data_IF_545500163451
#
_entry.id   IF_545500163451
#
_cell.length_a   1.000
_cell.length_b   1.000
_cell.length_c   1.000
_cell.angle_alpha   90.00
_cell.angle_beta   90.00
_cell.angle_gamma   90.00
#
_symmetry.space_group_name_H-M   'P 1'
#
loop_
_entity.id
_entity.type
_entity.pdbx_description
1 polymer ?
#
# COMPACT_ATOMS: atom_id res chain seq x y z
N UNK A 1 -19.93 14.62 -2.70
CA UNK A 1 -20.48 14.33 -3.97
C UNK A 1 -19.91 12.24 -3.94
N UNK A 2 -20.76 11.48 -3.83
CA UNK A 2 -20.53 10.03 -3.21
C UNK A 2 -19.85 9.76 -3.72
N UNK A 3 -18.79 8.82 -3.16
CA UNK A 3 -17.90 7.94 -2.99
C UNK A 3 -18.37 6.62 -1.80
N UNK A 4 -19.55 6.44 -2.40
CA UNK A 4 -19.79 5.08 -2.23
C UNK A 4 -21.01 4.64 -3.12
N UNK A 5 -19.73 3.46 -3.39
CA UNK A 5 -21.12 1.94 -3.65
C UNK A 5 -19.80 0.92 -3.92
N UNK A 6 -19.98 0.46 -2.57
CA UNK A 6 -20.00 -1.44 -2.86
C UNK A 6 -18.51 -2.05 -3.07
N UNK A 7 -18.41 -1.86 -1.79
CA UNK A 7 -17.34 -3.15 -1.41
C UNK A 7 -18.60 -4.40 -2.39
N UNK A 8 -17.84 -5.31 -3.39
CA UNK A 8 -17.90 -6.97 -3.21
C UNK A 8 -17.56 -7.46 -1.76
N UNK A 9 -18.63 -7.72 -0.91
CA UNK A 9 -17.81 -8.13 0.64
C UNK A 9 -17.13 -9.52 -0.02
N UNK A 10 -16.18 -10.14 0.11
CA UNK A 10 -15.36 -11.42 -0.05
C UNK A 10 -15.37 -11.88 1.63
N UNK A 11 -17.07 -13.07 0.75
CA UNK A 11 -17.37 -13.71 1.77
C UNK A 11 -16.40 -14.39 1.31
N UNK A 12 -15.14 -14.69 1.90
CA UNK A 12 -14.42 -16.12 2.26
C UNK A 12 -15.52 -17.62 3.12
N UNK A 13 -15.66 -18.15 2.02
CA UNK A 13 -16.75 -19.32 2.76
C UNK A 13 -15.53 -20.21 2.50
N UNK A 14 -14.68 -20.44 3.78
CA UNK A 14 -13.96 -21.39 3.76
C UNK A 14 -12.67 -21.20 3.63
N UNK A 15 -12.33 -19.58 3.31
CA UNK A 15 -10.79 -18.95 3.65
C UNK A 15 -9.81 -19.54 2.14
N UNK A 16 -10.31 -19.77 1.10
CA UNK A 16 -9.85 -19.81 -0.38
C UNK A 16 -10.59 -19.21 -1.23
N UNK A 17 -9.68 -18.01 -1.62
CA UNK A 17 -9.85 -17.33 -2.87
C UNK A 17 -9.99 -18.69 -3.87
N UNK A 18 -10.74 -18.81 -5.00
CA UNK A 18 -11.03 -20.21 -5.75
C UNK A 18 -9.70 -20.42 -6.72
N UNK A 19 -9.28 -19.58 -7.52
CA UNK A 19 -8.38 -19.50 -8.76
C UNK A 19 -7.62 -17.79 -8.67
N UNK A 20 -6.79 -17.81 -9.27
CA UNK A 20 -6.01 -16.03 -9.61
C UNK A 20 -7.17 -15.54 -10.35
N UNK A 21 -8.14 -16.21 -11.28
CA UNK A 21 -9.25 -15.21 -12.09
C UNK A 21 -9.99 -14.55 -11.15
N UNK A 22 -10.75 -15.03 -9.95
CA UNK A 22 -12.00 -14.66 -8.64
C UNK A 22 -10.85 -13.29 -8.26
N UNK A 23 -9.28 -13.64 -8.38
CA UNK A 23 -8.96 -12.65 -7.25
C UNK A 23 -8.97 -11.57 -8.51
N UNK A 24 -8.80 -11.32 -9.86
CA UNK A 24 -8.75 -10.61 -10.49
C UNK A 24 -9.87 -9.83 -11.06
N UNK A 25 -11.11 -10.64 -10.92
CA UNK A 25 -12.10 -10.16 -11.13
C UNK A 25 -12.65 -9.11 -9.81
N UNK A 26 -11.98 -9.68 -8.97
CA UNK A 26 -12.34 -8.87 -7.42
C UNK A 26 -11.73 -7.44 -7.09
N UNK A 27 -10.29 -7.59 -8.08
CA UNK A 27 -9.88 -6.39 -8.17
C UNK A 27 -9.41 -5.18 -9.03
N UNK A 28 -10.01 -5.99 -10.57
CA UNK A 28 -10.45 -5.06 -11.59
C UNK A 28 -11.14 -4.06 -11.39
N UNK A 29 -12.12 -3.35 -10.49
CA UNK A 29 -12.37 -2.07 -10.42
C UNK A 29 -11.56 -0.77 -9.73
N UNK A 30 -10.34 -1.89 -9.19
CA UNK A 30 -9.36 -0.92 -8.26
C UNK A 30 -8.01 -1.04 -9.27
N UNK A 31 -8.23 -1.56 -10.77
CA UNK A 31 -6.59 -1.36 -11.54
C UNK A 31 -6.95 -0.07 -11.94
N UNK A 32 -5.91 0.90 -12.53
CA UNK A 32 -5.83 1.69 -13.21
C UNK A 32 -6.50 1.94 -14.75
N UNK A 33 -7.53 3.13 -14.96
CA UNK A 33 -7.85 2.47 -16.24
C UNK A 33 -6.89 2.91 -17.28
N UNK A 34 -7.18 2.09 -18.06
CA UNK A 34 -6.32 2.61 -19.47
C UNK A 34 -6.77 3.37 -19.98
N UNK A 35 -5.37 4.54 -20.63
CA UNK A 35 -5.61 5.85 -21.31
C UNK A 35 -5.48 5.58 -22.51
N UNK A 36 -6.79 5.40 -23.53
CA UNK A 36 -6.82 5.60 -24.53
C UNK A 36 -6.46 6.53 -25.52
N UNK A 37 -5.82 7.40 -25.27
CA UNK A 37 -5.53 8.19 -25.71
C UNK A 37 -4.52 9.39 -26.15
N UNK A 38 -3.27 9.64 -26.16
CA UNK A 38 -2.65 11.08 -25.64
C UNK A 38 -2.81 12.15 -26.78
N UNK A 39 -2.99 12.96 -26.35
CA UNK A 39 -3.03 14.50 -27.29
C UNK A 39 -1.60 14.55 -27.73
N UNK A 40 -1.26 15.06 -28.87
CA UNK A 40 0.15 15.01 -29.68
C UNK A 40 0.82 16.25 -29.31
N UNK A 41 0.30 17.53 -28.98
CA UNK A 41 0.41 18.69 -28.93
C UNK A 41 0.08 19.52 -27.85
N UNK A 42 0.14 18.50 -26.50
CA UNK A 42 0.43 19.06 -25.36
C UNK A 42 1.37 19.65 -24.90
N UNK A 43 1.80 21.00 -24.59
CA UNK A 43 2.62 21.56 -24.05
C UNK A 43 3.49 21.85 -22.56
N UNK A 44 2.33 21.47 -21.84
CA UNK A 44 2.21 21.31 -20.35
C UNK A 44 2.21 20.37 -19.69
N UNK A 45 2.30 19.31 -18.91
CA UNK A 45 2.05 18.02 -18.23
C UNK A 45 0.86 18.55 -17.75
N UNK A 46 0.10 17.13 -17.61
CA UNK A 46 -1.22 17.09 -16.86
C UNK A 46 -1.11 16.92 -15.25
N UNK A 47 -1.89 17.45 -14.48
CA UNK A 47 -2.46 17.48 -13.23
C UNK A 47 -1.82 16.27 -12.59
N UNK A 48 -2.88 14.91 -13.54
CA UNK A 48 -2.62 13.25 -13.00
C UNK A 48 -1.22 12.72 -13.68
N UNK A 49 -0.64 13.42 -13.77
CA UNK A 49 0.76 12.95 -14.58
C UNK A 49 0.60 11.66 -16.17
N UNK A 50 -0.74 11.51 -16.67
CA UNK A 50 -1.03 11.32 -17.82
C UNK A 50 -0.61 11.53 -18.99
N UNK A 51 0.13 10.32 -20.01
CA UNK A 51 0.48 11.10 -21.28
C UNK A 51 2.14 11.12 -21.04
N UNK A 52 2.55 11.36 -19.87
CA UNK A 52 4.30 11.47 -19.82
C UNK A 52 5.10 10.95 -20.59
N UNK A 53 4.75 9.63 -20.52
CA UNK A 53 5.26 8.34 -21.50
C UNK A 53 4.32 8.12 -22.51
N UNK A 54 4.96 8.27 -23.92
CA UNK A 54 3.86 7.95 -24.81
C UNK A 54 3.56 6.65 -25.07
N UNK A 55 4.28 5.93 -25.03
CA UNK A 55 4.30 4.05 -25.30
C UNK A 55 3.53 3.64 -24.00
N UNK A 56 3.51 4.08 -23.25
CA UNK A 56 2.85 3.76 -21.38
C UNK A 56 1.86 5.05 -20.94
N UNK A 57 1.04 5.74 -21.09
CA UNK A 57 0.13 6.67 -21.34
C UNK A 57 0.31 6.53 -19.65
N UNK A 58 0.01 5.59 -18.77
CA UNK A 58 -0.34 5.26 -17.51
C UNK A 58 0.59 5.45 -16.43
N UNK A 59 1.85 5.35 -16.94
CA UNK A 59 3.28 5.43 -15.94
C UNK A 59 3.42 6.44 -15.40
N UNK A 60 3.36 6.37 -14.16
CA UNK A 60 3.65 7.74 -13.40
C UNK A 60 1.94 8.23 -13.05
N UNK A 61 1.11 7.78 -13.56
CA UNK A 61 -0.02 8.79 -13.22
C UNK A 61 -0.47 8.56 -11.80
N UNK A 62 -1.26 9.82 -11.09
CA UNK A 62 -1.64 9.17 -9.90
C UNK A 62 -2.87 8.60 -9.83
N UNK A 63 -3.27 8.25 -8.18
CA UNK A 63 -4.28 6.85 -8.04
C UNK A 63 -3.85 5.48 -8.82
N UNK A 64 -2.47 5.34 -9.10
CA UNK A 64 -2.14 4.37 -9.67
C UNK A 64 -1.45 3.42 -8.51
N UNK A 65 -1.74 2.26 -8.83
CA UNK A 65 -0.99 1.58 -7.71
C UNK A 65 0.71 1.70 -7.12
N UNK A 66 1.61 1.23 -6.40
CA UNK A 66 2.89 1.58 -6.39
C UNK A 66 3.34 0.13 -6.65
N UNK A 67 4.70 0.25 -7.39
CA UNK A 67 5.34 -0.66 -8.23
C UNK A 67 6.08 -1.38 -6.79
N UNK A 68 6.15 -2.74 -7.36
CA UNK A 68 6.28 -3.64 -6.61
C UNK A 68 8.25 -4.40 -7.10
N UNK A 69 9.02 -3.76 -6.77
CA UNK A 69 10.42 -4.59 -7.08
C UNK A 69 10.35 -6.27 -7.06
N UNK A 70 10.24 -6.61 -5.78
CA UNK A 70 9.50 -7.70 -5.53
C UNK A 70 8.38 -8.57 -5.25
N UNK A 71 8.21 -9.47 -4.90
CA UNK A 71 6.92 -10.16 -4.94
C UNK A 71 6.87 -9.62 -3.38
N UNK A 72 5.28 -9.24 -3.41
CA UNK A 72 4.75 -9.35 -1.82
C UNK A 72 4.71 -10.82 -0.85
N UNK A 73 5.01 -10.28 0.42
CA UNK A 73 4.93 -11.10 1.50
C UNK A 73 4.20 -10.81 2.78
N UNK A 74 3.05 -11.61 2.51
CA UNK A 74 2.41 -11.48 3.56
C UNK A 74 1.81 -12.78 4.71
N UNK A 75 1.49 -12.68 5.46
CA UNK A 75 0.90 -13.84 6.43
C UNK A 75 0.06 -15.01 6.05
N UNK A 76 -0.66 -14.48 5.01
CA UNK A 76 -1.92 -15.29 4.67
C UNK A 76 -0.96 -16.19 3.24
N UNK A 77 -1.17 -17.62 2.83
CA UNK A 77 -0.73 -18.03 2.38
C UNK A 77 -0.94 -17.91 0.58
N UNK A 78 -1.29 -16.90 0.42
CA UNK A 78 -2.52 -16.13 -1.11
C UNK A 78 -1.63 -14.94 -1.44
N UNK A 79 -0.62 -14.09 -0.95
CA UNK A 79 -0.24 -13.41 -0.99
C UNK A 79 -1.36 -11.95 -1.21
N UNK A 80 -2.33 -12.17 -0.95
CA UNK A 80 -3.73 -11.06 -1.19
C UNK A 80 -3.55 -10.30 -0.30
N UNK A 81 -2.88 -9.73 0.88
CA UNK A 81 -2.47 -8.76 1.38
C UNK A 81 -3.83 -8.38 2.73
N UNK A 82 -4.19 -9.52 2.92
CA UNK A 82 -5.33 -9.39 4.16
C UNK A 82 -4.51 -9.72 5.09
N UNK A 83 -3.69 -10.31 5.84
CA UNK A 83 -3.26 -10.82 6.48
C UNK A 83 -1.78 -10.24 6.55
N UNK A 84 -1.59 -9.02 7.99
CA UNK A 84 0.00 -8.63 7.72
C UNK A 84 0.73 -10.17 8.24
N UNK A 85 1.72 -10.58 8.33
CA UNK A 85 3.21 -11.07 8.61
C UNK A 85 3.69 -10.94 10.10
N UNK A 86 3.04 -12.15 10.67
CA UNK A 86 3.10 -12.34 11.77
C UNK A 86 4.36 -13.70 12.36
N UNK A 87 5.11 -14.14 11.22
CA UNK A 87 5.79 -15.24 11.73
C UNK A 87 7.02 -15.20 10.92
N UNK A 88 8.17 -15.02 11.51
CA UNK A 88 9.70 -15.19 11.13
C UNK A 88 9.96 -16.39 9.67
N UNK A 89 10.70 -16.19 9.22
CA UNK A 89 11.54 -17.20 8.86
C UNK A 89 12.08 -18.31 9.49
N UNK A 90 12.36 -17.84 10.48
CA UNK A 90 12.59 -19.14 11.56
C UNK A 90 11.34 -20.10 12.02
N UNK A 91 10.33 -19.59 11.67
CA UNK A 91 9.02 -19.99 12.50
C UNK A 91 8.75 -19.64 13.46
N UNK A 92 9.23 -18.40 14.11
CA UNK A 92 8.90 -18.12 15.62
C UNK A 92 8.05 -16.33 15.11
N UNK A 93 7.39 -16.79 16.24
CA UNK A 93 6.80 -14.93 15.79
C UNK A 93 7.27 -13.84 15.86
N UNK A 94 6.82 -13.10 15.34
CA UNK A 94 7.39 -11.69 15.13
C UNK A 94 6.94 -10.65 16.27
N UNK A 95 8.30 -10.06 16.62
CA UNK A 95 7.93 -9.21 18.08
C UNK A 95 7.45 -7.73 17.52
N UNK A 96 6.49 -7.37 18.44
CA UNK A 96 5.31 -6.13 18.38
C UNK A 96 6.16 -5.35 17.95
N UNK A 97 5.65 -4.02 17.41
CA UNK A 97 6.32 -3.18 16.30
C UNK A 97 6.80 -2.41 17.57
N UNK A 98 5.67 -2.21 18.82
CA UNK A 98 6.13 -1.24 20.06
C UNK A 98 7.09 -1.85 20.81
N UNK A 99 7.50 -2.80 20.94
CA UNK A 99 8.60 -3.76 21.34
C UNK A 99 9.65 -3.42 21.22
N UNK A 100 9.55 -3.37 19.15
CA UNK A 100 11.16 -3.18 18.56
C UNK A 100 11.40 -1.38 18.58
N UNK A 101 9.94 -0.66 18.81
CA UNK A 101 10.86 0.82 18.62
C UNK A 101 11.24 1.09 20.27
N UNK A 102 10.53 0.21 21.82
CA UNK A 102 11.27 0.42 22.91
C UNK A 102 12.98 -0.13 23.25
N UNK A 103 12.95 -0.74 22.37
CA UNK A 103 14.53 -1.98 22.56
C UNK A 103 15.08 -1.30 21.64
N UNK A 104 15.22 -1.04 20.17
CA UNK A 104 16.24 -0.17 19.27
C UNK A 104 16.40 1.29 19.31
N UNK A 105 14.92 2.13 19.55
CA UNK A 105 14.74 3.42 19.47
C UNK A 105 14.71 3.74 20.98
N UNK A 106 16.09 4.93 20.82
CA UNK A 106 16.76 5.60 22.38
C UNK A 106 15.48 6.73 22.84
N UNK A 107 14.13 6.16 23.03
CA UNK A 107 13.19 7.19 23.20
C UNK A 107 13.42 7.91 24.66
N UNK A 108 14.35 9.27 24.38
CA UNK A 108 15.31 9.42 26.15
C UNK A 108 16.04 10.21 25.64
N UNK A 109 16.97 9.74 24.75
CA UNK A 109 18.52 10.62 24.58
C UNK A 109 18.39 12.20 23.57
N UNK A 110 18.55 12.83 23.43
CA UNK A 110 19.06 14.00 22.53
C UNK A 110 19.68 13.27 22.07
N UNK A 111 19.25 13.54 20.33
CA UNK A 111 20.07 13.45 19.05
C UNK A 111 21.01 14.30 19.21
N UNK A 112 22.66 14.14 18.81
CA UNK A 112 23.17 15.27 18.72
C UNK A 112 23.23 16.03 17.35
N UNK A 113 23.41 17.80 17.74
CA UNK A 113 22.82 18.44 16.69
C UNK A 113 24.28 17.97 15.47
N UNK A 114 23.56 17.72 14.24
CA UNK A 114 24.57 17.95 13.25
C UNK A 114 25.28 19.39 12.86
N UNK A 115 26.33 19.44 12.75
CA UNK A 115 27.28 20.30 12.48
C UNK A 115 27.93 20.68 11.37
N UNK A 116 27.59 19.85 10.34
CA UNK A 116 27.61 19.86 9.00
C UNK A 116 26.15 20.46 8.08
N UNK A 117 24.72 19.66 8.61
CA UNK A 117 23.93 19.83 7.94
C UNK A 117 22.83 20.91 8.84
N UNK A 118 22.21 21.91 8.24
CA UNK A 118 20.89 22.61 9.24
C UNK A 118 19.66 21.88 9.07
N UNK A 119 19.08 22.41 9.30
CA UNK A 119 17.22 21.55 8.90
C UNK A 119 16.96 21.75 7.98
N UNK A 120 17.31 22.96 6.99
CA UNK A 120 16.39 22.78 5.96
C UNK A 120 16.63 21.31 4.73
N UNK A 121 17.72 20.42 5.52
CA UNK A 121 17.63 19.26 4.82
C UNK A 121 16.69 18.48 5.21
N UNK A 122 16.36 18.64 6.31
CA UNK A 122 14.63 17.17 6.68
C UNK A 122 13.85 17.69 5.98
N UNK A 123 13.43 19.09 5.88
CA UNK A 123 12.37 19.60 5.44
C UNK A 123 12.29 19.44 4.02
N UNK A 124 13.96 20.00 3.34
CA UNK A 124 13.15 19.76 2.15
C UNK A 124 12.93 18.35 1.54
N UNK A 125 13.52 16.84 2.16
CA UNK A 125 13.46 16.18 1.89
C UNK A 125 11.91 15.37 2.09
N UNK A 126 11.19 15.95 2.88
CA UNK A 126 9.84 15.94 3.17
C UNK A 126 8.99 16.41 1.71
N UNK A 127 9.51 17.59 1.61
CA UNK A 127 8.39 17.90 0.19
C UNK A 127 9.04 17.72 -1.17
N UNK A 128 9.92 16.34 -0.92
CA UNK A 128 10.28 15.70 -2.16
C UNK A 128 9.33 14.53 -2.10
N UNK A 129 9.23 13.79 -0.61
CA UNK A 129 8.76 12.55 -0.16
C UNK A 129 7.09 12.94 -0.77
N UNK A 130 6.52 14.14 -0.30
CA UNK A 130 5.57 14.37 -0.66
C UNK A 130 4.77 14.87 -2.08
N UNK A 131 5.90 15.15 -2.52
CA UNK A 131 5.78 15.40 -4.13
C UNK A 131 5.45 14.27 -4.91
N UNK A 132 6.13 12.94 -4.36
CA UNK A 132 6.37 11.82 -5.03
C UNK A 132 5.42 10.55 -4.75
N UNK A 133 4.92 10.45 -3.65
CA UNK A 133 4.19 9.17 -2.93
C UNK A 133 3.43 9.74 -1.80
N UNK A 134 2.09 9.50 -2.29
CA UNK A 134 1.25 9.24 -0.82
C UNK A 134 0.32 7.97 -0.74
N UNK A 135 0.29 7.67 0.41
CA UNK A 135 -0.59 5.85 0.63
C UNK A 135 -1.74 6.36 1.34
N UNK A 136 -2.84 6.78 1.00
CA UNK A 136 -4.08 7.02 1.49
C UNK A 136 -4.45 5.74 2.78
N UNK A 137 -4.49 6.15 3.77
CA UNK A 137 -4.98 5.11 4.86
C UNK A 137 -6.71 5.19 4.50
N UNK A 138 -7.10 3.68 4.34
CA UNK A 138 -8.46 2.87 4.00
C UNK A 138 -9.03 4.04 5.30
N UNK A 139 -10.32 4.56 5.22
CA UNK A 139 -10.96 5.30 6.27
C UNK A 139 -11.89 3.78 5.99
N UNK A 140 -12.00 3.18 6.99
CA UNK A 140 -13.04 1.62 7.28
C UNK A 140 -13.83 1.83 8.50
N UNK A 141 -15.34 1.72 8.83
CA UNK A 141 -15.77 0.89 9.77
C UNK A 141 -14.95 -0.37 10.24
N UNK A 142 -14.87 -0.10 11.56
CA UNK A 142 -13.53 -1.50 12.20
C UNK A 142 -14.49 -3.16 11.25
N UNK A 143 -13.59 -3.40 10.74
CA UNK A 143 -13.79 -4.50 10.21
C UNK A 143 -13.41 -5.47 11.50
N UNK A 144 -14.53 -5.78 12.58
CA UNK A 144 -13.95 -6.98 13.42
C UNK A 144 -13.27 -8.24 12.59
N UNK A 145 -12.18 -8.47 13.17
CA UNK A 145 -10.96 -9.27 12.75
C UNK A 145 -11.83 -10.77 12.48
N UNK A 146 -12.15 -11.58 11.34
CA UNK A 146 -13.52 -12.36 11.33
C UNK A 146 -12.24 -13.53 12.42
N UNK A 147 -13.75 -13.91 13.88
CA UNK A 147 -13.74 -14.75 14.89
C UNK A 147 -13.26 -15.94 13.99
N UNK A 148 -12.08 -16.27 14.18
CA UNK A 148 -12.03 -17.99 13.88
C UNK A 148 -13.24 -19.14 15.17
N UNK A 149 -14.07 -19.27 14.84
CA UNK A 149 -15.05 -19.77 15.44
C UNK A 149 -14.11 -21.13 15.18
N UNK A 150 -13.40 -21.66 17.00
CA UNK A 150 -13.12 -23.31 16.68
C UNK A 150 -14.51 -24.13 16.91
N UNK A 151 -14.36 -24.74 16.11
CA UNK A 151 -15.22 -25.36 15.76
C UNK A 151 -14.66 -26.50 16.52
N UNK A 152 -14.61 -27.46 17.77
CA UNK A 152 -14.45 -28.96 18.31
C UNK A 152 -15.25 -29.70 17.52
N UNK A 153 -14.86 -30.84 17.74
CA UNK A 153 -15.21 -32.34 17.01
C UNK A 153 -16.65 -32.21 17.34
#
# INVERSE_FOLDING_TARGET
MDVFAMTPSIHMHGGKLPNAEAFRAAIAPYCPTKIAKCENNCRYRSADGSCNNRIHPEWGTTFSPQIRFLPPDYGDQFDIGVVPRSTSVTGHKLPSPREISNSVHNAGMTAPRDHTYNINLMHFGLVIFHDVISTPLRQGKSIRAPQYVRVSP
#
